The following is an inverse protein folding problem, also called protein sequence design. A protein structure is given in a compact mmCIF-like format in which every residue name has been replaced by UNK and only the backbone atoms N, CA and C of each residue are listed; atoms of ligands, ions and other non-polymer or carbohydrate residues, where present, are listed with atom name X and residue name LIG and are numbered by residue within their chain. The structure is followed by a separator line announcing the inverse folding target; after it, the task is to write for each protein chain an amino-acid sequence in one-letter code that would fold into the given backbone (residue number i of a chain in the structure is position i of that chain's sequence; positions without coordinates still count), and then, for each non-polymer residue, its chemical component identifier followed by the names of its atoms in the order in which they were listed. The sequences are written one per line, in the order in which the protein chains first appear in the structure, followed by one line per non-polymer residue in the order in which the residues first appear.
data_IF_941236170895
#
_entry.id   IF_941236170895
#
_cell.length_a   1.000
_cell.length_b   1.000
_cell.length_c   1.000
_cell.angle_alpha   90.00
_cell.angle_beta   90.00
_cell.angle_gamma   90.00
#
_symmetry.space_group_name_H-M   'P 1'
#
loop_
_entity.id
_entity.type
_entity.pdbx_description
1 polymer ?
2 non-polymer ?
3 non-polymer ?
4 water ?
#
# COMPACT_ATOMS: atom_id res chain seq x y z
N UNK A 10 10.21 6.06 15.28
CA UNK A 10 10.36 4.66 14.75
C UNK A 10 9.08 4.05 14.20
N UNK A 11 9.23 3.35 13.09
CA UNK A 11 8.17 2.58 12.46
C UNK A 11 8.15 1.24 13.20
N UNK A 12 6.97 0.78 13.63
CA UNK A 12 6.97 -0.37 14.53
C UNK A 12 7.26 -1.66 13.78
N UNK A 13 7.89 -2.59 14.47
CA UNK A 13 8.19 -3.92 13.92
C UNK A 13 6.90 -4.70 13.72
N UNK A 14 6.91 -5.69 12.83
CA UNK A 14 5.76 -6.56 12.66
C UNK A 14 5.43 -7.30 13.95
N UNK A 15 4.17 -7.63 14.17
CA UNK A 15 3.76 -8.34 15.41
C UNK A 15 3.80 -9.85 15.25
N UNK A 16 3.91 -10.31 14.00
CA UNK A 16 3.82 -11.72 13.70
C UNK A 16 5.09 -12.46 14.04
N UNK A 17 5.08 -13.79 13.88
CA UNK A 17 6.23 -14.62 14.23
C UNK A 17 7.41 -14.60 13.26
N UNK A 18 7.19 -14.20 12.01
CA UNK A 18 8.25 -14.22 11.01
C UNK A 18 9.10 -12.94 11.09
N UNK A 19 10.42 -13.10 10.98
CA UNK A 19 11.30 -11.98 10.62
C UNK A 19 10.92 -11.48 9.24
N UNK A 20 11.22 -10.21 8.97
CA UNK A 20 10.80 -9.58 7.73
C UNK A 20 11.98 -9.09 6.88
N UNK A 21 11.93 -9.35 5.58
CA UNK A 21 12.92 -8.85 4.64
C UNK A 21 12.29 -7.87 3.68
N UNK A 22 13.11 -7.21 2.88
CA UNK A 22 12.57 -6.27 1.92
C UNK A 22 13.54 -6.05 0.78
N UNK A 23 12.99 -5.92 -0.42
CA UNK A 23 13.78 -5.54 -1.57
C UNK A 23 12.93 -4.79 -2.56
N UNK A 24 13.59 -4.35 -3.63
CA UNK A 24 13.00 -3.63 -4.74
C UNK A 24 13.15 -4.42 -6.06
N UNK A 25 12.12 -4.33 -6.89
CA UNK A 25 12.07 -5.00 -8.18
C UNK A 25 11.49 -4.03 -9.21
N UNK A 26 12.20 -3.87 -10.33
CA UNK A 26 11.70 -3.11 -11.45
C UNK A 26 11.84 -3.97 -12.68
N UNK A 27 10.72 -4.27 -13.35
CA UNK A 27 10.74 -5.03 -14.58
C UNK A 27 9.44 -4.87 -15.36
N UNK A 28 9.49 -4.51 -16.66
CA UNK A 28 10.72 -4.03 -17.32
C UNK A 28 11.28 -2.71 -16.74
N UNK A 29 12.34 -2.21 -17.37
CA UNK A 29 12.98 -0.94 -17.00
C UNK A 29 12.23 0.33 -17.40
N UNK A 30 11.19 0.18 -18.21
CA UNK A 30 10.48 1.33 -18.78
C UNK A 30 9.48 1.93 -17.78
N UNK A 31 8.87 3.05 -18.17
CA UNK A 31 7.82 3.66 -17.32
C UNK A 31 6.47 2.99 -17.50
N UNK A 32 6.43 1.93 -18.31
CA UNK A 32 5.31 1.03 -18.43
C UNK A 32 5.54 -0.30 -17.70
N UNK A 33 6.76 -0.54 -17.23
CA UNK A 33 7.09 -1.74 -16.47
C UNK A 33 6.51 -1.68 -15.06
N UNK A 34 6.78 -2.73 -14.29
CA UNK A 34 6.42 -2.76 -12.88
C UNK A 34 7.60 -2.28 -12.01
N UNK A 35 7.27 -1.46 -11.02
CA UNK A 35 8.20 -1.08 -9.98
C UNK A 35 7.48 -1.36 -8.66
N UNK A 36 8.12 -2.12 -7.79
CA UNK A 36 7.53 -2.46 -6.49
C UNK A 36 8.55 -2.69 -5.40
N UNK A 37 8.11 -2.42 -4.18
CA UNK A 37 8.86 -2.77 -3.01
C UNK A 37 8.23 -4.02 -2.44
N UNK A 38 9.06 -5.06 -2.26
CA UNK A 38 8.62 -6.33 -1.78
C UNK A 38 8.95 -6.45 -0.30
N UNK A 39 7.97 -6.89 0.48
CA UNK A 39 8.16 -7.27 1.89
C UNK A 39 7.82 -8.74 1.97
N UNK A 40 8.66 -9.51 2.66
CA UNK A 40 8.51 -10.96 2.68
C UNK A 40 9.00 -11.56 3.98
N UNK A 41 8.51 -12.77 4.32
CA UNK A 41 9.07 -13.44 5.48
C UNK A 41 10.51 -13.84 5.19
N UNK A 42 11.40 -13.52 6.13
CA UNK A 42 12.83 -13.72 5.94
C UNK A 42 13.39 -14.83 6.81
N UNK A 43 14.38 -15.51 6.25
CA UNK A 43 15.16 -16.54 6.93
C UNK A 43 16.14 -15.96 7.93
N UNK A 44 16.75 -14.82 7.56
CA UNK A 44 17.87 -14.20 8.31
C UNK A 44 17.46 -12.86 8.96
N UNK A 45 18.12 -12.57 10.09
CA UNK A 45 17.82 -11.38 10.88
C UNK A 45 19.05 -10.51 11.22
N UNK A 46 20.19 -10.72 10.55
CA UNK A 46 21.42 -9.91 10.80
C UNK A 46 21.77 -8.91 9.68
N UNK A 47 20.84 -8.65 8.77
CA UNK A 47 21.05 -7.63 7.74
C UNK A 47 20.72 -6.25 8.27
N UNK A 48 21.18 -5.25 7.52
CA UNK A 48 20.86 -3.88 7.82
C UNK A 48 19.38 -3.63 7.56
N UNK A 49 18.84 -2.68 8.31
CA UNK A 49 17.46 -2.25 8.08
C UNK A 49 17.39 -1.45 6.80
N UNK A 50 16.18 -1.37 6.27
CA UNK A 50 15.90 -0.82 4.97
C UNK A 50 15.73 0.68 5.10
N UNK A 51 16.42 1.40 4.22
CA UNK A 51 16.34 2.85 4.14
C UNK A 51 14.93 3.23 3.70
N UNK A 52 14.29 4.10 4.48
CA UNK A 52 12.86 4.36 4.34
C UNK A 52 12.51 5.16 3.09
N UNK A 53 13.26 6.24 2.85
CA UNK A 53 13.05 7.06 1.64
C UNK A 53 14.42 7.11 0.95
N UNK A 54 14.65 6.22 -0.03
CA UNK A 54 15.99 5.92 -0.49
C UNK A 54 16.63 6.83 -1.54
N UNK A 55 15.95 7.87 -2.01
CA UNK A 55 16.55 8.83 -2.97
C UNK A 55 16.12 10.24 -2.66
N UNK A 56 17.04 11.18 -2.85
CA UNK A 56 16.79 12.61 -2.61
C UNK A 56 15.57 13.14 -3.37
N UNK A 57 15.33 12.58 -4.55
CA UNK A 57 14.30 13.11 -5.46
C UNK A 57 12.89 12.86 -4.93
N UNK A 58 12.71 11.84 -4.09
CA UNK A 58 11.42 11.64 -3.43
C UNK A 58 11.11 12.77 -2.48
N UNK A 59 12.14 13.31 -1.84
CA UNK A 59 11.97 14.51 -0.99
C UNK A 59 11.63 15.75 -1.80
N UNK A 60 12.34 15.97 -2.90
CA UNK A 60 11.96 16.99 -3.87
C UNK A 60 10.52 16.84 -4.29
N UNK A 61 10.15 15.61 -4.65
CA UNK A 61 8.78 15.25 -4.98
C UNK A 61 7.76 15.63 -3.91
N UNK A 62 8.03 15.24 -2.66
CA UNK A 62 7.13 15.57 -1.54
C UNK A 62 6.99 17.08 -1.33
N UNK A 63 8.03 17.84 -1.64
CA UNK A 63 7.97 19.30 -1.57
C UNK A 63 6.91 19.84 -2.54
N UNK A 64 6.97 19.35 -3.77
CA UNK A 64 6.02 19.69 -4.83
C UNK A 64 4.60 19.28 -4.43
N UNK A 65 4.47 18.12 -3.80
CA UNK A 65 3.17 17.62 -3.30
C UNK A 65 2.59 18.52 -2.20
N UNK A 66 3.42 18.83 -1.22
CA UNK A 66 3.00 19.74 -0.15
C UNK A 66 2.87 21.18 -0.63
N UNK A 67 3.25 21.44 -1.89
CA UNK A 67 3.07 22.73 -2.55
C UNK A 67 3.81 23.81 -1.82
N UNK A 68 5.05 23.50 -1.45
CA UNK A 68 5.92 24.42 -0.72
C UNK A 68 7.16 24.71 -1.55
N UNK A 69 7.93 25.68 -1.06
CA UNK A 69 9.25 26.02 -1.60
C UNK A 69 10.03 24.72 -1.85
N UNK A 70 10.59 24.59 -3.06
CA UNK A 70 11.40 23.41 -3.45
C UNK A 70 12.51 23.10 -2.43
N UNK A 71 13.02 24.18 -1.83
CA UNK A 71 13.92 24.17 -0.68
C UNK A 71 13.49 23.30 0.51
N UNK A 72 12.18 23.23 0.77
CA UNK A 72 11.63 22.35 1.79
C UNK A 72 11.97 20.85 1.55
N UNK A 73 12.36 20.51 0.33
CA UNK A 73 12.79 19.13 0.03
C UNK A 73 14.12 18.77 0.70
N UNK A 74 15.02 19.72 0.73
CA UNK A 74 16.31 19.55 1.41
C UNK A 74 16.19 19.52 2.94
N UNK A 75 15.20 20.24 3.50
CA UNK A 75 14.89 20.13 4.93
C UNK A 75 14.34 18.75 5.28
N UNK A 76 13.38 18.30 4.49
CA UNK A 76 12.78 16.98 4.69
C UNK A 76 13.82 15.85 4.58
N UNK A 77 14.78 16.04 3.69
CA UNK A 77 15.89 15.13 3.50
C UNK A 77 16.77 15.12 4.75
N UNK A 78 17.20 16.30 5.19
CA UNK A 78 17.99 16.45 6.42
C UNK A 78 17.31 15.73 7.60
N UNK A 79 16.01 15.92 7.75
CA UNK A 79 15.30 15.34 8.89
C UNK A 79 15.13 13.84 8.77
N UNK A 80 14.78 13.38 7.58
CA UNK A 80 14.28 12.03 7.39
C UNK A 80 15.11 11.13 6.48
N UNK A 81 16.09 11.68 5.77
CA UNK A 81 16.82 10.95 4.74
C UNK A 81 17.68 9.77 5.20
N UNK A 82 17.99 9.70 6.49
CA UNK A 82 18.74 8.59 7.07
C UNK A 82 17.85 7.64 7.91
N UNK A 83 16.54 7.82 7.85
CA UNK A 83 15.64 6.99 8.64
C UNK A 83 15.45 5.62 7.98
N UNK A 84 15.29 4.60 8.82
CA UNK A 84 15.11 3.25 8.33
C UNK A 84 13.79 2.71 8.79
N UNK A 85 13.39 1.59 8.20
CA UNK A 85 12.17 0.88 8.61
C UNK A 85 12.64 -0.54 8.95
N UNK A 86 12.05 -1.20 9.98
CA UNK A 86 12.60 -2.46 10.51
C UNK A 86 12.33 -3.70 9.64
N UNK A 87 12.90 -3.71 8.45
CA UNK A 87 12.91 -4.88 7.58
C UNK A 87 14.33 -5.07 7.08
N UNK A 88 14.78 -6.32 7.09
CA UNK A 88 16.14 -6.66 6.70
C UNK A 88 16.32 -6.51 5.16
N UNK A 89 17.19 -5.60 4.75
CA UNK A 89 17.40 -5.32 3.32
C UNK A 89 18.04 -6.53 2.66
N UNK A 90 17.37 -7.05 1.62
CA UNK A 90 17.89 -8.18 0.79
C UNK A 90 18.18 -9.46 1.57
N UNK A 91 17.47 -9.67 2.66
CA UNK A 91 17.57 -10.88 3.46
C UNK A 91 17.06 -12.02 2.59
N UNK A 92 17.64 -13.22 2.69
CA UNK A 92 17.02 -14.32 1.98
C UNK A 92 15.60 -14.61 2.44
N UNK A 93 14.78 -15.07 1.49
CA UNK A 93 13.40 -15.49 1.75
C UNK A 93 13.38 -16.73 2.61
N UNK A 94 12.52 -16.74 3.61
CA UNK A 94 12.30 -17.92 4.44
C UNK A 94 11.78 -19.05 3.52
N UNK A 95 12.54 -20.16 3.40
CA UNK A 95 12.10 -21.19 2.47
C UNK A 95 11.03 -22.13 3.04
N UNK A 96 10.52 -23.00 2.17
CA UNK A 96 9.72 -24.15 2.56
C UNK A 96 8.27 -23.87 2.95
N UNK A 97 7.73 -22.78 2.42
CA UNK A 97 6.31 -22.49 2.57
C UNK A 97 5.85 -21.55 1.46
N UNK A 98 4.59 -21.76 1.04
CA UNK A 98 3.95 -20.93 0.01
C UNK A 98 3.15 -19.80 0.65
N UNK A 99 3.48 -18.57 0.27
CA UNK A 99 2.97 -17.38 0.98
C UNK A 99 1.86 -16.67 0.19
N UNK A 100 0.71 -16.37 0.84
CA UNK A 100 -0.28 -15.52 0.18
C UNK A 100 0.33 -14.20 -0.20
N UNK A 101 -0.22 -13.56 -1.23
CA UNK A 101 0.32 -12.32 -1.80
C UNK A 101 -0.63 -11.14 -1.64
N UNK A 102 -0.13 -10.03 -1.11
CA UNK A 102 -0.87 -8.78 -1.09
C UNK A 102 -0.21 -7.82 -2.09
N UNK A 103 -1.00 -7.25 -2.99
CA UNK A 103 -0.56 -6.10 -3.81
C UNK A 103 -1.06 -4.82 -3.12
N UNK A 104 -0.15 -3.89 -2.85
CA UNK A 104 -0.46 -2.67 -2.10
C UNK A 104 -0.31 -1.39 -2.94
N UNK A 105 -1.37 -0.58 -2.95
CA UNK A 105 -1.40 0.67 -3.69
C UNK A 105 -1.33 1.91 -2.79
N UNK A 106 -0.34 2.73 -3.05
CA UNK A 106 -0.08 3.91 -2.25
C UNK A 106 -1.00 5.09 -2.61
N UNK A 107 -1.02 6.11 -1.78
CA UNK A 107 -1.80 7.33 -2.04
C UNK A 107 -1.17 8.34 -3.00
N UNK A 108 -1.94 9.38 -3.26
CA UNK A 108 -1.51 10.54 -4.02
C UNK A 108 -0.46 11.28 -3.20
N UNK A 109 0.60 11.72 -3.87
CA UNK A 109 1.74 12.35 -3.21
C UNK A 109 2.71 11.45 -2.46
N UNK A 110 2.39 10.16 -2.42
CA UNK A 110 3.18 9.14 -1.74
C UNK A 110 3.97 8.37 -2.79
N UNK A 111 4.54 7.23 -2.38
CA UNK A 111 5.23 6.31 -3.30
C UNK A 111 5.38 4.97 -2.57
N UNK A 112 6.15 4.01 -3.11
CA UNK A 112 6.10 2.61 -2.69
C UNK A 112 6.59 2.32 -1.28
N UNK A 113 7.48 3.17 -0.76
CA UNK A 113 8.19 2.89 0.49
C UNK A 113 7.43 3.33 1.76
N UNK A 114 6.33 4.09 1.60
CA UNK A 114 5.75 4.85 2.70
C UNK A 114 4.60 4.13 3.43
N UNK A 115 4.46 2.84 3.18
CA UNK A 115 3.47 2.00 3.87
C UNK A 115 4.17 0.76 4.40
N UNK A 116 5.35 0.97 5.00
CA UNK A 116 6.14 -0.13 5.52
C UNK A 116 5.50 -0.69 6.80
N UNK A 117 4.99 0.17 7.66
CA UNK A 117 4.33 -0.29 8.89
C UNK A 117 3.33 -1.41 8.54
N UNK A 118 2.51 -1.16 7.53
CA UNK A 118 1.57 -2.16 7.04
C UNK A 118 2.27 -3.34 6.38
N UNK A 119 3.21 -3.05 5.46
CA UNK A 119 3.91 -4.09 4.69
C UNK A 119 4.70 -5.06 5.56
N UNK A 120 5.45 -4.49 6.50
CA UNK A 120 6.23 -5.20 7.45
C UNK A 120 5.34 -6.08 8.33
N UNK A 121 4.21 -5.57 8.81
CA UNK A 121 3.40 -6.38 9.72
C UNK A 121 2.74 -7.55 9.01
N UNK A 122 2.31 -7.33 7.76
CA UNK A 122 1.70 -8.40 6.96
C UNK A 122 2.75 -9.49 6.70
N UNK A 123 3.92 -9.07 6.25
CA UNK A 123 5.04 -9.97 6.06
C UNK A 123 5.38 -10.77 7.29
N UNK A 124 5.42 -10.11 8.45
CA UNK A 124 5.72 -10.81 9.71
C UNK A 124 4.70 -11.89 10.08
N UNK A 125 3.47 -11.80 9.54
CA UNK A 125 2.45 -12.86 9.69
C UNK A 125 2.38 -13.87 8.55
N UNK A 126 3.25 -13.71 7.55
CA UNK A 126 3.45 -14.72 6.52
C UNK A 126 2.92 -14.38 5.15
N UNK A 127 2.81 -13.09 4.83
CA UNK A 127 2.43 -12.64 3.49
C UNK A 127 3.66 -12.13 2.79
N UNK A 128 3.72 -12.29 1.47
CA UNK A 128 4.59 -11.48 0.65
C UNK A 128 3.73 -10.29 0.28
N UNK A 129 4.24 -9.07 0.50
CA UNK A 129 3.55 -7.82 0.13
C UNK A 129 4.32 -7.16 -1.02
N UNK A 130 3.64 -6.84 -2.11
CA UNK A 130 4.23 -6.05 -3.21
C UNK A 130 3.61 -4.64 -3.25
N UNK A 131 4.30 -3.68 -2.65
CA UNK A 131 3.91 -2.29 -2.68
C UNK A 131 4.36 -1.68 -4.01
N UNK A 132 3.40 -1.45 -4.90
CA UNK A 132 3.69 -0.91 -6.23
C UNK A 132 4.00 0.57 -6.15
N UNK A 133 4.85 1.02 -7.09
CA UNK A 133 5.06 2.44 -7.30
C UNK A 133 4.39 2.76 -8.63
N UNK A 134 3.42 3.65 -8.58
CA UNK A 134 2.59 3.97 -9.71
C UNK A 134 3.30 4.98 -10.59
N UNK A 135 3.14 4.81 -11.90
CA UNK A 135 3.70 5.70 -12.91
C UNK A 135 2.61 6.52 -13.58
N UNK A 136 1.48 6.71 -12.89
CA UNK A 136 0.39 7.57 -13.38
C UNK A 136 0.57 9.06 -13.08
N UNK A 137 1.74 9.42 -12.53
CA UNK A 137 2.06 10.78 -12.04
C UNK A 137 1.20 11.18 -10.83
N UNK A 138 0.67 10.20 -10.09
CA UNK A 138 0.09 10.45 -8.76
C UNK A 138 1.14 10.33 -7.66
N UNK A 139 2.24 9.62 -7.92
CA UNK A 139 3.32 9.54 -6.93
C UNK A 139 4.00 10.89 -6.87
N UNK A 140 4.53 11.21 -5.68
CA UNK A 140 5.30 12.42 -5.49
C UNK A 140 6.49 12.43 -6.45
N UNK A 141 7.17 11.29 -6.46
CA UNK A 141 8.11 10.96 -7.50
C UNK A 141 8.16 9.46 -7.74
N UNK A 142 8.68 9.12 -8.90
CA UNK A 142 9.06 7.77 -9.22
C UNK A 142 10.08 7.88 -10.36
N UNK A 143 10.71 6.77 -10.69
CA UNK A 143 11.71 6.79 -11.73
C UNK A 143 11.68 5.53 -12.56
N UNK A 144 12.41 5.62 -13.68
CA UNK A 144 12.50 4.54 -14.68
C UNK A 144 13.78 4.74 -15.51
N UNK A 145 13.95 3.92 -16.54
CA UNK A 145 15.10 4.06 -17.42
C UNK A 145 14.65 4.16 -18.87
N UNK A 146 15.26 5.12 -19.58
CA UNK A 146 14.89 5.44 -20.96
C UNK A 146 15.30 4.38 -21.96
N UNK A 147 16.36 3.65 -21.63
CA UNK A 147 16.84 2.56 -22.46
C UNK A 147 17.70 1.60 -21.66
N UNK A 148 18.10 0.51 -22.31
CA UNK A 148 18.85 -0.55 -21.65
C UNK A 148 20.22 -0.09 -21.14
N UNK A 149 20.96 0.66 -21.96
CA UNK A 149 22.23 1.23 -21.50
C UNK A 149 22.03 2.08 -20.25
N UNK A 150 21.03 2.95 -20.26
CA UNK A 150 20.69 3.78 -19.08
C UNK A 150 20.37 2.96 -17.82
N UNK A 151 19.63 1.87 -17.96
CA UNK A 151 19.41 0.94 -16.84
C UNK A 151 20.72 0.31 -16.34
N UNK A 152 21.53 -0.22 -17.25
CA UNK A 152 22.85 -0.81 -16.90
C UNK A 152 23.69 0.09 -15.97
N UNK A 153 23.92 1.33 -16.37
CA UNK A 153 24.72 2.26 -15.54
C UNK A 153 23.95 2.96 -14.40
N UNK A 154 22.69 2.62 -14.22
CA UNK A 154 21.86 3.21 -13.17
C UNK A 154 21.54 4.68 -13.41
N UNK A 155 21.46 5.07 -14.68
CA UNK A 155 21.15 6.45 -15.06
C UNK A 155 19.64 6.72 -15.01
N UNK A 156 19.18 7.25 -13.88
CA UNK A 156 17.75 7.39 -13.61
C UNK A 156 17.10 8.60 -14.23
N UNK A 157 15.89 8.40 -14.71
CA UNK A 157 15.04 9.46 -15.22
C UNK A 157 13.83 9.57 -14.30
N UNK A 158 13.64 10.77 -13.77
CA UNK A 158 12.67 11.01 -12.71
C UNK A 158 11.40 11.64 -13.23
N UNK A 159 10.27 11.16 -12.72
CA UNK A 159 8.94 11.59 -13.10
C UNK A 159 8.18 11.99 -11.85
N UNK A 160 7.77 13.24 -11.80
CA UNK A 160 7.21 13.87 -10.61
C UNK A 160 5.71 14.00 -10.70
N UNK A 161 5.10 14.15 -9.53
CA UNK A 161 3.65 14.42 -9.41
C UNK A 161 3.16 15.44 -10.45
N UNK A 162 2.06 15.12 -11.11
CA UNK A 162 1.33 16.06 -11.95
C UNK A 162 0.31 16.84 -11.11
N UNK A 163 0.35 18.17 -11.19
CA UNK A 163 -0.64 19.03 -10.53
C UNK A 163 -1.77 19.34 -11.51
N UNK A 164 -3.02 19.14 -11.11
CA UNK A 164 -4.16 19.32 -12.04
C UNK A 164 -4.87 20.64 -11.86
N UNK A 165 -5.44 21.16 -12.95
CA UNK A 165 -6.38 22.27 -12.88
C UNK A 165 -7.75 21.73 -12.41
N UNK A 166 -8.60 22.58 -11.87
CA UNK A 166 -9.97 22.18 -11.43
C UNK A 166 -10.68 21.28 -12.47
N UNK A 167 -10.69 21.72 -13.73
CA UNK A 167 -11.52 21.04 -14.76
C UNK A 167 -10.94 19.73 -15.32
N UNK A 168 -9.69 19.40 -14.98
CA UNK A 168 -9.06 18.11 -15.34
C UNK A 168 -9.33 17.01 -14.33
N UNK A 169 -9.72 17.43 -13.14
CA UNK A 169 -9.85 16.55 -11.99
C UNK A 169 -10.63 15.26 -12.26
N UNK A 170 -11.84 15.39 -12.75
CA UNK A 170 -12.71 14.24 -12.98
C UNK A 170 -12.04 13.28 -13.94
N UNK A 171 -11.71 13.82 -15.11
CA UNK A 171 -11.21 13.02 -16.19
C UNK A 171 -9.89 12.35 -15.82
N UNK A 172 -8.91 13.13 -15.37
CA UNK A 172 -7.56 12.60 -15.13
C UNK A 172 -7.51 11.63 -13.95
N UNK A 173 -8.23 11.94 -12.87
CA UNK A 173 -8.24 11.02 -11.72
C UNK A 173 -8.76 9.68 -12.13
N UNK A 174 -9.80 9.65 -12.97
CA UNK A 174 -10.30 8.39 -13.47
C UNK A 174 -9.25 7.70 -14.35
N UNK A 175 -8.63 8.45 -15.26
CA UNK A 175 -7.55 7.91 -16.09
C UNK A 175 -6.46 7.28 -15.21
N UNK A 176 -6.06 8.02 -14.18
CA UNK A 176 -5.06 7.57 -13.20
C UNK A 176 -5.46 6.31 -12.44
N UNK A 177 -6.66 6.28 -11.88
CA UNK A 177 -7.10 5.09 -11.11
C UNK A 177 -7.15 3.86 -12.02
N UNK A 178 -7.45 4.05 -13.30
CA UNK A 178 -7.46 2.90 -14.23
C UNK A 178 -6.03 2.47 -14.59
N UNK A 179 -5.13 3.43 -14.81
CA UNK A 179 -3.71 3.10 -14.90
C UNK A 179 -3.19 2.38 -13.65
N UNK A 180 -3.69 2.76 -12.47
CA UNK A 180 -3.29 2.13 -11.21
C UNK A 180 -3.69 0.66 -11.13
N UNK A 181 -4.92 0.37 -11.53
CA UNK A 181 -5.42 -1.02 -11.56
C UNK A 181 -4.63 -1.88 -12.53
N UNK A 182 -4.31 -1.33 -13.72
CA UNK A 182 -3.48 -2.02 -14.68
C UNK A 182 -2.13 -2.34 -14.09
N UNK A 183 -1.57 -1.38 -13.36
CA UNK A 183 -0.29 -1.57 -12.71
C UNK A 183 -0.35 -2.61 -11.58
N UNK A 184 -1.47 -2.70 -10.87
CA UNK A 184 -1.64 -3.76 -9.89
C UNK A 184 -1.73 -5.13 -10.54
N UNK A 185 -2.48 -5.22 -11.64
CA UNK A 185 -2.56 -6.45 -12.43
C UNK A 185 -1.24 -6.90 -13.00
N UNK A 186 -0.53 -5.97 -13.62
CA UNK A 186 0.77 -6.25 -14.18
C UNK A 186 1.74 -6.75 -13.09
N UNK A 187 1.80 -6.02 -11.99
CA UNK A 187 2.62 -6.45 -10.86
C UNK A 187 2.26 -7.90 -10.41
N UNK A 188 0.96 -8.22 -10.37
CA UNK A 188 0.53 -9.58 -10.07
C UNK A 188 1.06 -10.58 -11.07
N UNK A 189 0.78 -10.34 -12.35
CA UNK A 189 1.32 -11.19 -13.42
C UNK A 189 2.85 -11.39 -13.31
N UNK A 190 3.57 -10.33 -12.98
CA UNK A 190 5.02 -10.42 -12.82
C UNK A 190 5.44 -11.39 -11.68
N UNK A 191 4.85 -11.21 -10.50
CA UNK A 191 5.18 -12.06 -9.36
C UNK A 191 4.81 -13.49 -9.64
N UNK A 192 3.68 -13.70 -10.31
CA UNK A 192 3.26 -15.04 -10.71
C UNK A 192 4.20 -15.66 -11.74
N UNK A 193 4.70 -14.87 -12.68
CA UNK A 193 5.72 -15.38 -13.62
C UNK A 193 6.99 -15.81 -12.87
N UNK A 194 7.42 -14.95 -11.96
CA UNK A 194 8.56 -15.23 -11.11
C UNK A 194 8.32 -16.45 -10.23
N UNK A 195 7.08 -16.69 -9.80
CA UNK A 195 6.75 -17.88 -9.01
C UNK A 195 6.94 -19.12 -9.85
N UNK A 196 6.52 -19.04 -11.11
CA UNK A 196 6.71 -20.14 -12.04
C UNK A 196 8.16 -20.30 -12.53
N UNK A 197 9.05 -19.38 -12.19
CA UNK A 197 10.49 -19.52 -12.46
C UNK A 197 10.95 -18.88 -13.77
N UNK A 198 10.15 -17.97 -14.31
CA UNK A 198 10.55 -17.22 -15.49
C UNK A 198 11.73 -16.33 -15.07
N UNK A 199 12.88 -16.50 -15.73
CA UNK A 199 14.00 -15.65 -15.35
C UNK A 199 13.63 -14.19 -15.63
N UNK A 200 13.81 -13.35 -14.63
CA UNK A 200 13.55 -11.93 -14.72
C UNK A 200 14.87 -11.27 -14.38
N UNK A 201 15.32 -10.34 -15.22
CA UNK A 201 16.47 -9.49 -14.89
C UNK A 201 15.92 -8.21 -14.28
N UNK A 202 16.16 -8.01 -12.98
CA UNK A 202 15.78 -6.79 -12.27
C UNK A 202 16.59 -5.64 -12.86
N UNK A 203 15.91 -4.58 -13.27
CA UNK A 203 16.61 -3.41 -13.82
C UNK A 203 17.41 -2.70 -12.75
N UNK A 204 16.98 -2.82 -11.50
CA UNK A 204 17.77 -2.39 -10.37
C UNK A 204 18.81 -3.49 -10.12
N UNK A 205 20.06 -3.11 -9.96
CA UNK A 205 21.13 -4.10 -9.89
C UNK A 205 21.39 -4.38 -8.42
N UNK A 206 20.56 -5.24 -7.86
CA UNK A 206 20.58 -5.55 -6.43
C UNK A 206 20.94 -7.03 -6.17
N UNK A 207 21.41 -7.30 -4.96
CA UNK A 207 21.94 -8.61 -4.60
C UNK A 207 20.84 -9.44 -3.96
N UNK A 208 19.74 -9.62 -4.67
CA UNK A 208 18.65 -10.45 -4.19
C UNK A 208 18.18 -11.30 -5.35
N UNK A 209 18.39 -12.61 -5.23
CA UNK A 209 18.06 -13.53 -6.31
C UNK A 209 16.56 -13.78 -6.33
N UNK A 210 15.92 -13.41 -7.44
CA UNK A 210 14.48 -13.60 -7.63
C UNK A 210 14.03 -15.06 -7.73
N UNK A 211 14.96 -15.98 -7.97
CA UNK A 211 14.61 -17.39 -8.07
C UNK A 211 14.26 -18.03 -6.74
N UNK A 212 14.63 -17.36 -5.65
CA UNK A 212 14.15 -17.69 -4.30
C UNK A 212 12.62 -17.74 -4.22
N UNK A 213 11.98 -16.82 -4.94
CA UNK A 213 10.53 -16.72 -5.02
C UNK A 213 9.87 -17.83 -5.83
N UNK A 214 10.64 -18.60 -6.61
CA UNK A 214 10.07 -19.70 -7.37
C UNK A 214 9.33 -20.64 -6.41
N UNK A 215 8.13 -21.03 -6.78
CA UNK A 215 7.27 -21.90 -5.97
C UNK A 215 7.05 -21.45 -4.51
N UNK A 216 7.08 -20.14 -4.27
CA UNK A 216 6.89 -19.60 -2.94
C UNK A 216 5.58 -18.84 -2.73
N UNK A 217 4.80 -18.66 -3.78
CA UNK A 217 3.54 -17.91 -3.75
C UNK A 217 2.37 -18.89 -3.76
N UNK A 218 1.41 -18.68 -2.85
CA UNK A 218 0.20 -19.46 -2.88
C UNK A 218 -0.60 -18.75 -3.98
N UNK A 219 -0.63 -19.36 -5.16
CA UNK A 219 -1.10 -18.65 -6.35
C UNK A 219 -2.57 -18.30 -6.36
N UNK A 220 -3.38 -18.97 -5.55
CA UNK A 220 -4.81 -18.69 -5.45
C UNK A 220 -5.14 -17.56 -4.48
N UNK A 221 -4.26 -17.31 -3.51
CA UNK A 221 -4.58 -16.45 -2.37
C UNK A 221 -3.94 -15.07 -2.57
N UNK A 222 -4.68 -14.22 -3.27
CA UNK A 222 -4.18 -12.91 -3.68
C UNK A 222 -5.19 -11.86 -3.23
N UNK A 223 -4.69 -10.78 -2.66
CA UNK A 223 -5.54 -9.67 -2.24
C UNK A 223 -4.91 -8.38 -2.69
N UNK A 224 -5.71 -7.31 -2.72
CA UNK A 224 -5.20 -5.96 -3.03
C UNK A 224 -5.63 -5.02 -1.90
N UNK A 225 -4.68 -4.21 -1.41
CA UNK A 225 -4.91 -3.28 -0.30
C UNK A 225 -4.33 -1.94 -0.67
N UNK A 226 -4.97 -0.85 -0.25
CA UNK A 226 -4.38 0.47 -0.47
C UNK A 226 -5.05 1.59 0.26
N UNK A 227 -4.32 2.69 0.35
CA UNK A 227 -4.67 3.86 1.13
C UNK A 227 -5.12 4.99 0.23
N UNK A 228 -6.34 5.48 0.49
CA UNK A 228 -6.87 6.73 -0.11
C UNK A 228 -6.98 6.54 -1.65
N UNK A 229 -6.19 7.24 -2.47
CA UNK A 229 -6.22 7.00 -3.92
C UNK A 229 -5.98 5.50 -4.20
N UNK A 230 -5.11 4.87 -3.42
CA UNK A 230 -4.94 3.42 -3.47
C UNK A 230 -6.14 2.60 -3.00
N UNK A 231 -6.99 3.18 -2.14
CA UNK A 231 -8.26 2.57 -1.73
C UNK A 231 -9.23 2.49 -2.90
N UNK A 232 -9.27 3.55 -3.70
CA UNK A 232 -10.00 3.52 -4.97
C UNK A 232 -9.38 2.52 -5.93
N UNK A 233 -8.05 2.50 -5.94
CA UNK A 233 -7.34 1.56 -6.79
C UNK A 233 -7.76 0.10 -6.48
N UNK A 234 -7.88 -0.23 -5.19
CA UNK A 234 -8.38 -1.53 -4.75
C UNK A 234 -9.64 -1.90 -5.47
N UNK A 235 -10.60 -0.98 -5.45
CA UNK A 235 -11.94 -1.21 -6.01
C UNK A 235 -11.90 -1.36 -7.54
N UNK A 236 -11.23 -0.45 -8.23
CA UNK A 236 -11.08 -0.57 -9.69
C UNK A 236 -10.41 -1.90 -10.08
N UNK A 237 -9.28 -2.22 -9.42
CA UNK A 237 -8.53 -3.47 -9.62
C UNK A 237 -9.43 -4.72 -9.46
N UNK A 238 -10.13 -4.82 -8.35
CA UNK A 238 -11.07 -5.93 -8.14
C UNK A 238 -12.08 -6.10 -9.27
N UNK A 239 -12.66 -4.99 -9.71
CA UNK A 239 -13.64 -5.03 -10.81
C UNK A 239 -12.98 -5.49 -12.10
N UNK A 240 -11.73 -5.10 -12.32
CA UNK A 240 -11.02 -5.48 -13.57
C UNK A 240 -10.32 -6.85 -13.56
N UNK A 241 -10.09 -7.44 -12.40
CA UNK A 241 -9.16 -8.57 -12.31
C UNK A 241 -9.58 -9.53 -11.21
N UNK A 242 -10.17 -10.65 -11.63
CA UNK A 242 -10.75 -11.62 -10.72
C UNK A 242 -9.75 -12.50 -10.04
N UNK A 243 -8.47 -12.37 -10.40
CA UNK A 243 -7.38 -13.09 -9.70
C UNK A 243 -7.26 -12.58 -8.28
N UNK A 244 -7.50 -11.28 -8.09
CA UNK A 244 -7.57 -10.72 -6.75
C UNK A 244 -8.85 -11.23 -6.13
N UNK A 245 -8.74 -11.85 -4.97
CA UNK A 245 -9.87 -12.55 -4.32
C UNK A 245 -10.62 -11.75 -3.28
N UNK A 246 -9.97 -10.76 -2.70
CA UNK A 246 -10.66 -9.80 -1.88
C UNK A 246 -9.76 -8.57 -1.84
N UNK A 247 -10.32 -7.47 -1.35
CA UNK A 247 -9.60 -6.20 -1.22
C UNK A 247 -9.92 -5.52 0.09
N UNK A 248 -8.97 -4.74 0.59
CA UNK A 248 -9.16 -3.92 1.76
C UNK A 248 -8.79 -2.49 1.40
N UNK A 249 -9.76 -1.59 1.55
CA UNK A 249 -9.61 -0.21 1.25
C UNK A 249 -9.37 0.58 2.55
N UNK A 250 -8.16 1.09 2.69
CA UNK A 250 -7.80 1.96 3.83
C UNK A 250 -8.11 3.42 3.54
N UNK A 251 -9.18 3.90 4.18
CA UNK A 251 -9.66 5.29 4.07
C UNK A 251 -9.74 5.71 2.61
N UNK A 252 -10.51 4.94 1.84
CA UNK A 252 -10.59 5.14 0.41
C UNK A 252 -11.09 6.53 0.01
N UNK A 253 -10.42 7.12 -0.97
CA UNK A 253 -10.88 8.31 -1.68
C UNK A 253 -11.64 7.89 -2.94
N UNK A 254 -12.95 8.09 -2.98
CA UNK A 254 -13.79 7.44 -3.99
C UNK A 254 -13.94 8.24 -5.29
N UNK A 255 -13.56 9.52 -5.22
CA UNK A 255 -13.71 10.43 -6.33
C UNK A 255 -13.23 9.89 -7.69
N UNK A 256 -12.03 9.30 -7.77
CA UNK A 256 -11.51 8.86 -9.09
C UNK A 256 -12.36 7.81 -9.84
N UNK A 257 -13.12 7.02 -9.09
CA UNK A 257 -13.88 5.93 -9.67
C UNK A 257 -15.02 6.39 -10.56
N UNK A 258 -15.20 5.69 -11.67
CA UNK A 258 -16.38 5.86 -12.49
C UNK A 258 -17.62 5.31 -11.81
N UNK A 259 -18.77 5.91 -12.13
CA UNK A 259 -20.10 5.47 -11.72
C UNK A 259 -20.39 4.02 -12.06
N UNK A 260 -19.81 3.54 -13.14
CA UNK A 260 -20.01 2.14 -13.55
C UNK A 260 -19.46 1.08 -12.60
N UNK A 261 -18.40 1.39 -11.85
CA UNK A 261 -17.70 0.32 -11.09
C UNK A 261 -18.45 -0.19 -9.85
N UNK A 262 -19.34 0.64 -9.29
CA UNK A 262 -19.87 0.39 -7.94
C UNK A 262 -20.59 -0.94 -7.88
N UNK A 263 -21.35 -1.24 -8.93
CA UNK A 263 -22.13 -2.49 -9.03
C UNK A 263 -21.31 -3.68 -9.62
N UNK A 264 -20.01 -3.52 -9.78
CA UNK A 264 -19.18 -4.46 -10.54
C UNK A 264 -17.98 -5.01 -9.72
N UNK A 265 -18.21 -5.26 -8.43
CA UNK A 265 -17.18 -5.76 -7.51
C UNK A 265 -17.70 -7.09 -6.90
N UNK A 266 -17.44 -8.23 -7.56
CA UNK A 266 -17.89 -9.50 -6.98
C UNK A 266 -17.17 -9.91 -5.67
N UNK A 267 -15.93 -9.50 -5.48
CA UNK A 267 -15.10 -10.01 -4.37
C UNK A 267 -15.40 -9.33 -3.04
N UNK A 268 -15.23 -10.07 -1.91
CA UNK A 268 -15.38 -9.43 -0.60
C UNK A 268 -14.51 -8.17 -0.50
N UNK A 269 -15.07 -7.14 0.12
CA UNK A 269 -14.40 -5.84 0.23
C UNK A 269 -14.62 -5.22 1.62
N UNK A 270 -13.51 -4.75 2.23
CA UNK A 270 -13.49 -4.26 3.58
C UNK A 270 -13.02 -2.80 3.59
N UNK A 271 -13.90 -1.89 4.00
CA UNK A 271 -13.55 -0.49 4.24
C UNK A 271 -13.04 -0.30 5.67
N UNK A 272 -11.81 0.17 5.85
CA UNK A 272 -11.32 0.63 7.16
C UNK A 272 -11.02 2.14 7.06
N UNK A 273 -11.80 2.92 7.81
CA UNK A 273 -11.77 4.37 7.74
C UNK A 273 -11.19 5.01 8.98
N UNK A 274 -10.70 6.23 8.79
CA UNK A 274 -10.32 7.09 9.88
C UNK A 274 -11.56 7.83 10.34
N UNK A 275 -11.52 8.34 11.56
CA UNK A 275 -12.66 9.11 12.08
C UNK A 275 -12.81 10.46 11.41
N UNK A 276 -11.69 11.16 11.22
CA UNK A 276 -11.73 12.57 10.83
C UNK A 276 -11.68 12.83 9.31
N UNK A 277 -11.29 11.85 8.50
CA UNK A 277 -11.17 12.05 7.06
C UNK A 277 -12.50 12.03 6.32
N UNK A 278 -13.41 11.16 6.73
CA UNK A 278 -14.54 10.81 5.88
C UNK A 278 -15.60 11.90 5.82
N UNK A 279 -16.43 11.79 4.82
CA UNK A 279 -17.48 12.77 4.57
C UNK A 279 -18.60 12.17 3.74
N UNK A 280 -19.82 12.76 3.83
CA UNK A 280 -20.98 12.13 3.20
C UNK A 280 -20.77 11.68 1.74
N UNK A 281 -20.26 12.56 0.87
CA UNK A 281 -20.06 12.23 -0.55
C UNK A 281 -19.24 10.96 -0.77
N UNK A 282 -18.18 10.81 0.03
CA UNK A 282 -17.30 9.65 -0.02
C UNK A 282 -17.96 8.39 0.55
N UNK A 283 -18.64 8.53 1.68
CA UNK A 283 -19.37 7.39 2.29
C UNK A 283 -20.51 6.87 1.38
N UNK A 284 -21.31 7.79 0.84
CA UNK A 284 -22.40 7.46 -0.11
C UNK A 284 -21.87 6.59 -1.25
N UNK A 285 -20.70 6.97 -1.78
CA UNK A 285 -20.02 6.18 -2.81
C UNK A 285 -19.62 4.78 -2.32
N UNK A 286 -19.15 4.70 -1.09
CA UNK A 286 -18.83 3.40 -0.48
C UNK A 286 -20.07 2.54 -0.34
N UNK A 287 -21.16 3.18 0.04
CA UNK A 287 -22.43 2.49 0.20
C UNK A 287 -23.02 2.02 -1.13
N UNK A 288 -22.62 2.64 -2.24
CA UNK A 288 -23.02 2.17 -3.57
C UNK A 288 -22.36 0.85 -3.96
N UNK A 289 -21.24 0.53 -3.32
CA UNK A 289 -20.57 -0.73 -3.49
C UNK A 289 -21.32 -1.88 -2.81
N UNK A 290 -22.21 -1.55 -1.85
CA UNK A 290 -22.94 -2.56 -1.11
C UNK A 290 -24.05 -3.18 -1.94
N UNK A 291 -24.27 -4.46 -1.70
CA UNK A 291 -25.33 -5.25 -2.30
C UNK A 291 -25.45 -6.48 -1.40
N UNK A 292 -26.68 -6.96 -1.12
CA UNK A 292 -26.82 -8.00 -0.08
C UNK A 292 -26.30 -9.40 -0.49
N UNK A 293 -26.32 -9.68 -1.79
CA UNK A 293 -25.64 -10.84 -2.37
C UNK A 293 -24.11 -10.79 -2.17
N UNK A 294 -23.55 -9.60 -2.01
CA UNK A 294 -22.10 -9.43 -1.85
C UNK A 294 -21.67 -9.15 -0.42
N UNK A 295 -20.38 -9.39 -0.20
CA UNK A 295 -19.76 -9.31 1.11
C UNK A 295 -19.06 -7.98 1.34
N UNK A 296 -19.58 -7.19 2.29
CA UNK A 296 -19.00 -5.89 2.58
C UNK A 296 -18.94 -5.56 4.07
N UNK A 297 -17.79 -5.05 4.49
CA UNK A 297 -17.58 -4.64 5.88
C UNK A 297 -16.97 -3.24 5.95
N UNK A 298 -17.31 -2.55 7.03
CA UNK A 298 -16.82 -1.20 7.28
C UNK A 298 -16.63 -1.01 8.78
N UNK A 299 -15.48 -0.41 9.12
CA UNK A 299 -15.19 0.03 10.47
C UNK A 299 -14.52 1.39 10.40
N UNK A 300 -14.57 2.08 11.53
CA UNK A 300 -14.03 3.40 11.66
C UNK A 300 -13.16 3.41 12.92
N UNK A 301 -11.92 3.83 12.76
CA UNK A 301 -10.99 3.89 13.87
C UNK A 301 -11.14 5.23 14.62
N UNK A 302 -11.54 5.11 15.89
CA UNK A 302 -11.83 6.27 16.72
C UNK A 302 -10.59 7.12 16.94
N UNK A 303 -10.78 8.43 16.86
CA UNK A 303 -9.71 9.40 17.07
C UNK A 303 -8.64 9.45 15.99
N UNK A 304 -8.82 8.70 14.90
CA UNK A 304 -7.80 8.61 13.85
C UNK A 304 -7.98 9.64 12.75
N UNK A 305 -6.87 9.98 12.14
CA UNK A 305 -6.83 10.85 10.96
C UNK A 305 -6.43 10.03 9.74
N UNK A 306 -6.65 10.62 8.57
CA UNK A 306 -6.25 10.06 7.25
C UNK A 306 -4.81 9.54 7.15
N UNK A 307 -3.88 10.23 7.80
CA UNK A 307 -2.46 9.85 7.75
C UNK A 307 -2.06 8.69 8.70
N UNK A 308 -2.93 8.30 9.62
CA UNK A 308 -2.68 7.12 10.47
C UNK A 308 -2.39 5.83 9.69
N UNK A 309 -2.83 5.74 8.45
CA UNK A 309 -2.56 4.57 7.63
C UNK A 309 -1.17 4.58 6.98
N UNK A 310 -0.49 5.73 6.93
CA UNK A 310 0.80 5.82 6.26
C UNK A 310 1.93 6.00 7.25
N UNK A 311 3.15 5.82 6.79
CA UNK A 311 4.34 5.74 7.69
C UNK A 311 4.73 7.04 8.37
N UNK A 312 4.36 8.17 7.80
CA UNK A 312 4.73 9.47 8.37
C UNK A 312 4.09 9.70 9.72
N UNK A 313 2.98 9.01 10.01
CA UNK A 313 2.41 9.02 11.36
C UNK A 313 3.40 8.62 12.46
N UNK A 314 4.49 7.94 12.08
CA UNK A 314 5.56 7.51 12.98
C UNK A 314 6.88 8.31 12.90
N UNK A 315 7.01 9.21 11.94
CA UNK A 315 8.29 9.87 11.68
C UNK A 315 8.57 11.06 12.57
N UNK A 316 7.53 11.62 13.21
CA UNK A 316 7.70 12.77 14.11
C UNK A 316 7.10 12.49 15.48
N UNK A 317 7.42 13.40 16.40
CA UNK A 317 6.89 13.37 17.76
C UNK A 317 5.39 13.63 17.87
N UNK A 318 4.88 13.40 19.07
CA UNK A 318 3.45 13.51 19.31
C UNK A 318 2.96 14.91 18.90
N UNK A 319 3.49 15.92 19.58
CA UNK A 319 3.09 17.33 19.37
C UNK A 319 3.14 17.79 17.91
N UNK A 320 4.32 17.66 17.29
CA UNK A 320 4.51 18.12 15.89
C UNK A 320 3.66 17.28 14.93
N UNK A 321 3.50 16.01 15.27
CA UNK A 321 2.69 15.10 14.47
C UNK A 321 1.23 15.50 14.43
N UNK A 322 0.70 15.88 15.60
CA UNK A 322 -0.68 16.34 15.70
C UNK A 322 -0.81 17.69 15.00
N UNK A 323 0.20 18.52 15.17
CA UNK A 323 0.23 19.80 14.48
C UNK A 323 0.10 19.61 12.97
N UNK A 324 0.86 18.69 12.39
CA UNK A 324 0.85 18.50 10.93
C UNK A 324 -0.24 17.54 10.39
N UNK A 325 -1.13 17.08 11.27
CA UNK A 325 -2.21 16.17 10.92
C UNK A 325 -1.73 14.80 10.46
N UNK A 326 -0.53 14.44 10.91
CA UNK A 326 0.06 13.14 10.71
C UNK A 326 -0.39 12.16 11.79
N UNK A 327 -0.73 12.69 12.95
CA UNK A 327 -1.20 11.95 14.10
C UNK A 327 -2.59 12.46 14.47
N UNK A 328 -3.38 11.56 15.07
CA UNK A 328 -4.71 11.90 15.56
C UNK A 328 -4.69 11.83 17.07
N UNK A 329 -5.88 11.78 17.65
CA UNK A 329 -6.02 11.68 19.11
C UNK A 329 -5.54 10.31 19.60
N UNK A 330 -5.86 9.27 18.84
CA UNK A 330 -5.41 7.90 19.10
C UNK A 330 -3.89 7.77 18.89
N UNK A 331 -3.28 6.87 19.63
CA UNK A 331 -1.88 6.57 19.49
C UNK A 331 -1.64 5.88 18.15
N UNK A 332 -0.65 6.34 17.38
CA UNK A 332 -0.46 5.81 16.03
C UNK A 332 -0.20 4.29 15.98
N UNK A 333 0.50 3.76 16.96
CA UNK A 333 0.74 2.33 17.04
C UNK A 333 -0.56 1.57 17.33
N UNK A 334 -1.35 2.07 18.29
CA UNK A 334 -2.65 1.46 18.58
C UNK A 334 -3.52 1.45 17.32
N UNK A 335 -3.56 2.58 16.64
CA UNK A 335 -4.32 2.72 15.39
C UNK A 335 -3.94 1.70 14.32
N UNK A 336 -2.64 1.63 13.99
CA UNK A 336 -2.21 0.72 12.92
C UNK A 336 -2.33 -0.77 13.31
N UNK A 337 -2.18 -1.09 14.60
CA UNK A 337 -2.47 -2.43 15.12
C UNK A 337 -3.90 -2.83 14.80
N UNK A 338 -4.86 -1.94 15.08
CA UNK A 338 -6.28 -2.22 14.78
C UNK A 338 -6.53 -2.46 13.29
N UNK A 339 -5.99 -1.58 12.45
CA UNK A 339 -6.12 -1.72 11.01
C UNK A 339 -5.46 -3.00 10.50
N UNK A 340 -4.26 -3.29 10.99
CA UNK A 340 -3.55 -4.48 10.57
C UNK A 340 -4.20 -5.76 11.02
N UNK A 341 -4.56 -5.82 12.30
CA UNK A 341 -5.22 -7.00 12.84
C UNK A 341 -6.59 -7.31 12.22
N UNK A 342 -7.41 -6.28 12.02
CA UNK A 342 -8.69 -6.44 11.31
C UNK A 342 -8.47 -6.95 9.89
N UNK A 343 -7.48 -6.39 9.19
CA UNK A 343 -7.15 -6.79 7.82
C UNK A 343 -6.81 -8.29 7.75
N UNK A 344 -5.89 -8.70 8.63
CA UNK A 344 -5.51 -10.11 8.79
C UNK A 344 -6.70 -11.03 9.04
N UNK A 345 -7.62 -10.63 9.91
CA UNK A 345 -8.81 -11.46 10.16
C UNK A 345 -9.55 -11.57 8.83
N UNK A 346 -9.83 -10.42 8.24
CA UNK A 346 -10.51 -10.36 6.94
C UNK A 346 -9.83 -11.23 5.88
N UNK A 347 -8.50 -11.11 5.76
CA UNK A 347 -7.72 -11.94 4.81
C UNK A 347 -7.82 -13.45 5.05
N UNK A 348 -7.74 -13.85 6.31
CA UNK A 348 -7.85 -15.25 6.66
C UNK A 348 -9.20 -15.80 6.24
N UNK A 349 -10.26 -15.06 6.51
CA UNK A 349 -11.60 -15.51 6.16
C UNK A 349 -11.75 -15.66 4.65
N UNK A 350 -11.47 -14.59 3.93
CA UNK A 350 -11.76 -14.55 2.49
C UNK A 350 -10.72 -15.15 1.56
N UNK A 351 -9.49 -15.36 2.02
CA UNK A 351 -8.50 -16.17 1.28
C UNK A 351 -8.38 -17.59 1.77
N UNK A 352 -9.09 -17.91 2.85
CA UNK A 352 -9.20 -19.26 3.35
C UNK A 352 -7.91 -19.74 3.98
N UNK A 353 -7.27 -18.88 4.77
CA UNK A 353 -5.96 -19.20 5.38
C UNK A 353 -6.14 -20.05 6.65
N UNK A 354 -5.13 -20.88 6.96
CA UNK A 354 -5.14 -21.69 8.19
C UNK A 354 -4.14 -21.12 9.21
N UNK A 355 -4.44 -19.91 9.69
CA UNK A 355 -3.62 -19.25 10.71
C UNK A 355 -4.51 -18.96 11.92
N UNK A 356 -4.06 -18.08 12.82
CA UNK A 356 -4.83 -17.70 14.01
C UNK A 356 -5.41 -16.27 13.91
N UNK A 357 -5.60 -15.74 12.69
CA UNK A 357 -6.02 -14.34 12.52
C UNK A 357 -7.48 -14.13 12.82
N UNK A 358 -8.24 -15.22 12.88
CA UNK A 358 -9.63 -15.21 13.37
C UNK A 358 -9.79 -14.77 14.83
N UNK A 359 -8.71 -14.71 15.59
CA UNK A 359 -8.74 -14.11 16.91
C UNK A 359 -9.23 -12.65 16.85
N UNK A 360 -8.94 -11.97 15.74
CA UNK A 360 -9.38 -10.57 15.50
C UNK A 360 -10.66 -10.39 14.68
N UNK A 361 -11.46 -11.45 14.55
CA UNK A 361 -12.75 -11.35 13.84
C UNK A 361 -13.67 -10.29 14.45
N UNK A 362 -13.59 -10.09 15.77
CA UNK A 362 -14.33 -9.01 16.44
C UNK A 362 -14.01 -7.62 15.85
N UNK A 363 -12.77 -7.44 15.42
CA UNK A 363 -12.33 -6.18 14.84
C UNK A 363 -13.03 -5.85 13.54
N UNK A 364 -13.27 -6.86 12.72
CA UNK A 364 -13.96 -6.71 11.43
C UNK A 364 -15.37 -6.12 11.63
N UNK A 365 -16.01 -6.53 12.73
CA UNK A 365 -17.33 -6.05 13.12
C UNK A 365 -17.34 -4.71 13.92
N UNK A 366 -16.15 -4.17 14.16
CA UNK A 366 -16.01 -2.90 14.89
C UNK A 366 -16.23 -3.04 16.39
N UNK A 367 -16.10 -4.26 16.91
CA UNK A 367 -16.29 -4.58 18.33
C UNK A 367 -14.96 -4.37 19.07
N UNK A 368 -14.72 -3.11 19.41
CA UNK A 368 -13.54 -2.67 20.16
C UNK A 368 -13.85 -1.31 20.78
N UNK A 369 -13.19 -0.99 21.89
CA UNK A 369 -13.34 0.36 22.45
C UNK A 369 -12.86 1.49 21.51
N UNK A 370 -11.86 1.20 20.67
CA UNK A 370 -11.39 2.16 19.66
C UNK A 370 -11.98 1.97 18.25
N UNK A 371 -13.05 1.21 18.12
CA UNK A 371 -13.66 1.04 16.79
C UNK A 371 -15.11 1.44 16.80
N UNK A 372 -15.55 1.96 15.65
CA UNK A 372 -16.96 2.20 15.39
C UNK A 372 -17.31 1.22 14.28
N UNK A 373 -18.31 0.37 14.51
CA UNK A 373 -18.89 -0.42 13.42
C UNK A 373 -19.48 0.54 12.37
N UNK A 374 -19.21 0.28 11.11
CA UNK A 374 -19.70 1.11 10.01
C UNK A 374 -19.03 2.46 10.11
N UNK A 375 -19.84 3.53 10.14
CA UNK A 375 -19.34 4.89 10.05
C UNK A 375 -20.02 5.84 11.00
N UNK A 376 -19.25 6.81 11.47
CA UNK A 376 -19.76 7.97 12.20
C UNK A 376 -20.48 9.00 11.29
N UNK A 377 -20.30 8.89 9.97
CA UNK A 377 -20.85 9.87 9.01
C UNK A 377 -22.34 9.59 8.75
N UNK A 378 -23.20 10.57 9.05
CA UNK A 378 -24.61 10.53 8.61
C UNK A 378 -24.75 10.91 7.13
N UNK A 379 -25.50 10.07 6.40
CA UNK A 379 -25.81 10.27 4.99
C UNK A 379 -27.30 10.04 4.66
N UNK A 380 -28.19 10.43 5.58
CA UNK A 380 -29.65 10.34 5.34
C UNK A 380 -30.36 11.62 5.82
#
# INVERSE_FOLDING_TARGET
MAAASFGQTKIPRGNGPYSVGCTDLMFDHTNKGTFLRLYYPSQDNDRLDTLWIPNKEYFWGLSKFLGTHWLMGNILRLLFGSMTTPANWNSPLRPGEKYPLVVFSHGLGAFRTLYSAIGIDLASHGFIVAAVEHRDRSASATYYFKDQSAAEIGDKSWLYLRTLKQEEETHIRNEQVRQRAKECSQALSLILDIDHGKPVKNALDLKFDMEQLKDSIDREKIAVIGHSFGGATVIQTLSEDQRFRCGIALDAWMFPLGDEVYSRIPQPLFFINSEYFQYPANIIKMKKCYSPDKERKMITIRGSVHQNFADFTFATGKIIGHMLKLKGDIDSNVAIDLSNKASLAFLQKHLGLHKDFDQWDCLIEGDDENLIPGTNINTTNQHHHHHH
#
